data_IF_831366360467
#
_entry.id   IF_831366360467
#
_cell.length_a   1.000
_cell.length_b   1.000
_cell.length_c   1.000
_cell.angle_alpha   90.00
_cell.angle_beta   90.00
_cell.angle_gamma   90.00
#
_symmetry.space_group_name_H-M   'P 1'
#
loop_
_entity.id
_entity.type
_entity.pdbx_description
1 polymer ?
#
# COMPACT_ATOMS: atom_id res chain seq x y z
N UNK A 1 5.70 1.97 -10.14
CA UNK A 1 6.89 1.35 -9.46
C UNK A 1 7.90 1.13 -10.26
N UNK A 2 7.47 -0.15 -10.46
CA UNK A 2 8.86 -0.30 -11.54
C UNK A 2 9.59 0.46 -13.13
N UNK A 3 8.69 1.18 -13.35
CA UNK A 3 9.24 2.14 -14.30
C UNK A 3 10.07 3.07 -13.72
N UNK A 4 10.26 3.23 -12.11
CA UNK A 4 11.25 4.01 -11.67
C UNK A 4 13.04 3.33 -11.56
N UNK A 5 12.52 1.47 -11.63
CA UNK A 5 14.12 1.06 -11.42
C UNK A 5 14.64 1.33 -12.43
N UNK A 6 14.35 1.77 -13.20
CA UNK A 6 15.25 2.45 -14.73
C UNK A 6 16.50 3.28 -14.19
N UNK A 7 16.14 3.76 -13.11
CA UNK A 7 16.80 5.26 -12.75
C UNK A 7 18.34 4.73 -11.87
N UNK A 8 17.96 3.54 -11.30
CA UNK A 8 18.84 2.78 -10.33
C UNK A 8 19.79 1.58 -10.56
N UNK A 9 20.85 1.26 -10.31
CA UNK A 9 21.90 0.44 -10.96
C UNK A 9 21.09 -0.60 -10.36
N UNK A 10 21.77 -2.11 -10.98
CA UNK A 10 21.75 -2.95 -10.96
C UNK A 10 22.05 -3.98 -9.26
N UNK A 11 23.29 -3.33 -9.05
CA UNK A 11 23.82 -3.24 -7.81
C UNK A 11 23.38 -2.61 -6.88
N UNK A 12 22.47 -2.19 -6.70
CA UNK A 12 21.49 -1.09 -5.34
C UNK A 12 20.92 -2.60 -4.78
N UNK A 13 20.97 -2.00 -3.32
CA UNK A 13 20.17 -3.29 -3.02
C UNK A 13 19.05 -2.71 -2.05
N UNK A 14 18.11 -3.55 -2.31
CA UNK A 14 16.31 -2.83 -1.62
C UNK A 14 16.22 -3.66 -0.65
N UNK A 15 15.31 -2.53 -0.01
CA UNK A 15 15.19 -2.87 1.76
C UNK A 15 13.40 -2.90 1.12
N UNK A 16 12.92 -3.87 1.72
CA UNK A 16 11.30 -4.10 1.54
C UNK A 16 10.40 -4.37 2.81
N UNK A 17 9.22 -3.90 3.75
CA UNK A 17 8.88 -4.70 4.48
C UNK A 17 8.52 -5.77 4.52
N UNK A 18 8.34 -6.69 5.14
CA UNK A 18 7.70 -8.31 5.04
C UNK A 18 6.10 -8.01 6.38
N UNK A 19 4.65 -8.52 5.88
CA UNK A 19 4.39 -8.75 4.66
C UNK A 19 4.54 -7.57 3.61
N UNK A 20 4.50 -7.43 2.15
CA UNK A 20 4.45 -6.05 1.45
C UNK A 20 3.73 -6.70 -0.23
N UNK A 21 3.29 -5.44 -0.68
CA UNK A 21 2.55 -5.84 -2.00
C UNK A 21 3.99 -6.84 -2.93
N UNK A 22 3.44 -7.55 -3.56
CA UNK A 22 4.00 -8.18 -4.07
C UNK A 22 4.73 -7.72 -5.49
N UNK A 23 4.90 -6.95 -5.98
CA UNK A 23 5.45 -6.05 -7.29
C UNK A 23 6.83 -5.25 -6.91
N UNK A 24 6.64 -5.19 -5.14
CA UNK A 24 7.67 -4.40 -5.25
C UNK A 24 9.30 -5.61 -5.14
N UNK A 25 8.76 -6.67 -4.94
CA UNK A 25 9.99 -7.58 -4.58
C UNK A 25 10.28 -8.32 -6.70
N UNK A 26 9.01 -8.84 -6.96
CA UNK A 26 9.16 -9.51 -8.41
C UNK A 26 9.65 -8.28 -9.22
N UNK A 27 9.34 -7.13 -9.29
CA UNK A 27 10.04 -6.20 -10.18
C UNK A 27 11.48 -5.70 -9.80
N UNK A 28 12.59 -6.03 -8.54
CA UNK A 28 13.54 -6.14 -8.09
C UNK A 28 14.39 -7.64 -8.52
N UNK A 29 13.41 -8.58 -8.41
CA UNK A 29 13.84 -10.19 -8.75
C UNK A 29 14.39 -9.97 -10.00
N UNK A 30 13.31 -9.98 -10.84
CA UNK A 30 13.25 -9.64 -12.72
C UNK A 30 14.34 -8.63 -12.80
N UNK A 31 15.02 -7.98 -12.07
CA UNK A 31 15.90 -6.55 -12.29
C UNK A 31 17.17 -7.51 -11.62
N UNK A 32 16.95 -7.98 -11.02
CA UNK A 32 18.56 -9.19 -10.76
C UNK A 32 19.05 -8.65 -9.05
N UNK A 33 17.95 -7.73 -8.38
CA UNK A 33 18.79 -7.01 -7.35
C UNK A 33 18.54 -8.02 -6.36
N UNK A 34 19.33 -7.47 -5.37
CA UNK A 34 19.03 -8.08 -3.62
C UNK A 34 18.12 -7.41 -3.48
N UNK A 35 17.55 -7.95 -2.27
CA UNK A 35 16.46 -7.98 -1.47
C UNK A 35 16.97 -8.04 -0.08
N UNK A 36 16.50 -7.28 1.27
CA UNK A 36 16.34 -7.38 1.86
C UNK A 36 15.32 -6.98 2.82
N UNK A 37 14.68 -8.13 3.33
CA UNK A 37 13.46 -7.61 4.13
C UNK A 37 13.47 -6.76 5.46
N UNK A 38 13.00 -6.72 6.23
CA UNK A 38 12.55 -5.97 7.10
C UNK A 38 11.03 -6.40 7.92
N UNK A 39 11.10 -7.58 8.54
CA UNK A 39 9.84 -7.68 9.62
C UNK A 39 8.73 -6.84 10.22
N UNK A 40 7.52 -6.98 9.43
CA UNK A 40 6.45 -5.95 10.17
C UNK A 40 5.35 -6.97 10.60
N UNK A 41 5.31 -7.05 11.91
CA UNK A 41 4.79 -7.75 12.89
C UNK A 41 3.58 -7.12 13.35
N UNK A 42 2.98 -7.73 14.21
CA UNK A 42 1.71 -7.52 14.82
C UNK A 42 1.90 -6.52 16.10
N UNK A 43 3.21 -6.39 16.78
CA UNK A 43 4.20 -6.50 17.70
C UNK A 43 4.56 -5.16 17.00
N UNK A 44 5.06 -4.51 16.13
CA UNK A 44 5.31 -3.45 15.86
C UNK A 44 3.75 -3.01 14.57
N UNK A 45 3.10 -3.04 14.54
CA UNK A 45 1.68 -2.45 14.42
C UNK A 45 1.96 -2.66 12.70
N UNK A 46 2.50 -3.62 12.42
CA UNK A 46 3.18 -3.74 10.90
C UNK A 46 3.78 -2.44 10.29
N UNK A 47 4.09 -1.68 10.76
CA UNK A 47 5.17 -0.43 10.70
C UNK A 47 6.64 -0.77 11.20
N UNK A 48 7.45 -0.88 10.48
CA UNK A 48 9.11 -1.41 11.20
C UNK A 48 9.15 0.10 11.00
N UNK A 49 10.66 0.25 12.17
CA UNK A 49 11.23 1.39 12.15
C UNK A 49 12.47 1.46 11.23
N UNK A 50 13.32 2.30 11.06
CA UNK A 50 14.42 1.98 10.49
C UNK A 50 15.62 1.74 11.41
N UNK A 51 15.29 1.62 13.07
CA UNK A 51 16.31 1.54 13.98
C UNK A 51 17.07 0.03 13.99
N UNK A 52 15.75 -0.87 13.34
CA UNK A 52 16.66 -2.46 13.11
C UNK A 52 17.04 -2.69 11.64
N UNK A 53 16.89 -1.51 10.46
CA UNK A 53 16.93 -1.57 9.27
C UNK A 53 18.53 -1.24 8.95
N UNK A 54 18.83 -2.55 7.98
CA UNK A 54 20.00 -2.82 7.56
C UNK A 54 20.36 -1.70 6.33
N UNK A 55 21.71 -1.41 6.31
CA UNK A 55 21.97 -0.58 5.52
C UNK A 55 21.12 -1.19 3.98
N UNK A 56 20.80 -0.30 3.49
CA UNK A 56 20.20 -0.47 1.52
C UNK A 56 20.16 0.79 0.72
N UNK A 57 20.39 0.52 -0.41
CA UNK A 57 20.11 1.38 -1.50
C UNK A 57 18.92 2.17 -1.71
N UNK A 58 18.04 1.81 -1.39
CA UNK A 58 16.73 1.94 -1.67
C UNK A 58 15.76 1.43 -0.75
N UNK A 59 15.06 2.25 -0.12
CA UNK A 59 13.92 1.40 0.44
C UNK A 59 12.58 1.53 -0.03
N UNK A 60 11.51 0.27 0.42
CA UNK A 60 10.48 0.84 -0.15
C UNK A 60 9.37 1.42 1.26
N UNK A 61 8.75 2.33 1.30
CA UNK A 61 7.62 2.33 1.90
C UNK A 61 6.47 2.55 1.27
N UNK A 62 5.32 1.79 1.43
CA UNK A 62 3.40 1.63 1.25
C UNK A 62 2.98 2.35 2.52
N UNK A 63 2.34 3.66 2.35
CA UNK A 63 1.29 4.39 3.57
C UNK A 63 0.11 4.86 2.89
N UNK A 64 -0.65 4.16 2.96
CA UNK A 64 -1.46 3.34 3.89
C UNK A 64 -0.77 1.64 3.40
N UNK A 65 -0.52 0.77 3.74
CA UNK A 65 0.27 -0.47 3.18
C UNK A 65 -0.80 -1.35 3.06
N UNK A 66 -0.65 -1.60 1.54
CA UNK A 66 -1.00 -3.24 1.45
C UNK A 66 -0.35 -4.24 1.66
N UNK A 67 -0.55 -5.38 2.40
CA UNK A 67 -1.70 -5.96 2.49
C UNK A 67 -2.04 -5.42 3.95
N UNK A 68 -1.67 -4.64 4.59
CA UNK A 68 -1.99 -4.51 6.22
C UNK A 68 -2.62 -3.62 6.46
N UNK A 69 -3.55 -2.39 5.90
CA UNK A 69 -3.65 -1.05 6.25
C UNK A 69 -2.76 0.02 7.17
N UNK A 70 -1.83 -1.02 7.67
CA UNK A 70 -0.91 -0.16 8.61
C UNK A 70 -0.40 1.25 8.09
N UNK A 71 -0.51 2.04 8.69
CA UNK A 71 -0.66 3.61 8.22
C UNK A 71 0.56 4.85 8.60
N UNK A 72 1.83 4.80 8.41
CA UNK A 72 2.80 5.94 9.30
C UNK A 72 2.14 7.06 9.85
N UNK A 73 2.41 7.40 10.78
CA UNK A 73 2.45 9.12 11.42
C UNK A 73 3.80 9.85 10.77
N UNK A 74 3.32 10.92 10.46
CA UNK A 74 4.34 12.27 10.25
C UNK A 74 5.58 12.06 10.94
N UNK A 75 5.74 11.70 12.47
CA UNK A 75 6.77 11.77 12.97
C UNK A 75 7.60 9.82 12.75
N UNK A 76 6.87 9.31 12.55
CA UNK A 76 7.32 7.68 12.09
C UNK A 76 8.13 8.00 11.16
N UNK A 77 7.84 8.63 9.83
CA UNK A 77 8.34 8.86 8.38
C UNK A 77 9.42 9.64 8.69
N UNK A 78 9.33 10.83 9.75
CA UNK A 78 11.04 11.70 9.74
C UNK A 78 11.95 10.95 10.18
N UNK A 79 11.84 10.03 11.06
CA UNK A 79 12.56 8.65 11.39
C UNK A 79 13.21 8.03 10.40
N UNK A 80 12.58 7.71 9.12
CA UNK A 80 13.01 6.83 8.04
C UNK A 80 13.66 7.97 7.15
N UNK A 81 13.03 8.77 6.73
CA UNK A 81 13.72 10.08 5.97
C UNK A 81 15.12 10.45 6.68
N UNK A 82 15.63 10.55 7.85
CA UNK A 82 16.81 10.89 9.03
C UNK A 82 17.70 9.94 8.38
N UNK A 83 17.13 8.40 8.35
CA UNK A 83 17.87 7.08 8.08
C UNK A 83 18.19 7.35 6.49
N UNK A 84 17.29 7.80 5.57
CA UNK A 84 17.45 7.43 4.37
C UNK A 84 18.91 8.64 3.49
N UNK A 85 18.88 9.54 4.78
CA UNK A 85 20.27 10.62 5.18
C UNK A 85 21.32 10.16 5.33
N UNK A 86 21.30 9.37 6.11
CA UNK A 86 22.43 9.21 7.03
C UNK A 86 22.94 8.05 6.24
N UNK A 87 22.18 6.93 5.16
CA UNK A 87 22.60 6.08 4.45
C UNK A 87 22.82 5.96 3.02
N UNK A 88 22.60 7.55 2.37
CA UNK A 88 22.57 7.92 1.27
C UNK A 88 21.59 7.11 0.12
N UNK A 89 20.77 6.65 1.01
CA UNK A 89 19.77 5.56 0.57
C UNK A 89 18.48 6.79 0.03
N UNK A 90 17.63 6.10 -1.22
CA UNK A 90 16.50 6.88 -1.50
C UNK A 90 15.03 6.26 -0.98
N UNK A 91 13.83 6.79 -0.58
CA UNK A 91 12.75 6.19 -0.32
C UNK A 91 11.84 6.19 -1.28
N UNK A 92 11.83 5.20 -1.70
CA UNK A 92 10.33 5.21 -2.75
C UNK A 92 8.70 5.03 -1.91
N UNK A 93 8.45 5.95 -1.91
CA UNK A 93 6.85 6.10 -1.38
C UNK A 93 5.97 6.02 -2.40
N UNK A 94 5.08 4.83 -1.47
CA UNK A 94 3.62 4.28 -2.43
C UNK A 94 3.02 5.38 -1.71
N UNK A 95 2.07 6.04 -2.49
CA UNK A 95 1.05 6.95 -1.75
C UNK A 95 -0.11 6.70 -2.51
N UNK A 96 -0.54 5.04 -2.75
CA UNK A 96 -1.50 4.67 -3.70
C UNK A 96 -2.65 4.80 -3.17
N UNK A 97 -3.08 4.92 -1.68
CA UNK A 97 -3.88 4.60 -0.84
C UNK A 97 -4.57 5.66 0.15
N UNK A 98 -3.34 7.03 -0.32
CA UNK A 98 -3.18 8.72 0.47
C UNK A 98 -4.82 9.09 0.68
N UNK A 99 -5.42 9.11 -0.30
CA UNK A 99 -6.91 9.41 -0.31
C UNK A 99 -8.18 8.33 1.10
N UNK A 100 -7.68 7.46 1.18
CA UNK A 100 -8.48 6.75 2.82
C UNK A 100 -7.64 7.40 3.84
N UNK A 101 -6.70 7.71 4.23
CA UNK A 101 -6.08 8.48 5.09
C UNK A 101 -7.32 9.81 5.90
N UNK A 102 -7.91 9.29 7.06
CA UNK A 102 -8.48 10.10 7.50
C UNK A 102 -8.50 10.39 8.91
N UNK A 103 -7.17 10.12 9.73
CA UNK A 103 -7.22 10.50 11.26
C UNK A 103 -6.14 11.57 10.81
N UNK A 104 -6.00 12.36 12.15
CA UNK A 104 -5.10 13.45 12.34
C UNK A 104 -4.01 12.41 12.72
N UNK A 105 -2.31 13.82 12.37
CA UNK A 105 -1.14 13.26 12.62
C UNK A 105 -0.66 11.71 11.53
N UNK A 106 -1.53 10.78 10.65
CA UNK A 106 -1.22 10.17 9.80
C UNK A 106 -0.84 10.69 8.35
N UNK A 107 0.03 10.81 7.67
CA UNK A 107 0.53 11.29 6.75
C UNK A 107 0.06 10.31 5.47
N UNK A 108 -0.51 11.67 4.74
CA UNK A 108 -1.11 10.93 3.47
C UNK A 108 0.30 11.51 1.90
N UNK A 109 1.21 12.07 2.36
CA UNK A 109 2.28 12.19 1.70
C UNK A 109 3.91 12.47 2.50
N UNK A 110 5.06 11.55 1.74
CA UNK A 110 6.34 11.76 2.42
C UNK A 110 6.55 13.36 2.30
N UNK A 111 6.40 14.13 1.71
CA UNK A 111 6.88 15.46 1.14
C UNK A 111 6.03 16.10 2.47
N UNK A 112 5.47 16.08 3.18
CA UNK A 112 4.31 16.71 4.67
C UNK A 112 6.18 16.50 5.72
N UNK A 113 6.81 15.44 5.14
CA UNK A 113 8.15 15.57 6.19
C UNK A 113 9.26 16.34 6.01
N UNK A 114 9.71 17.67 6.57
CA UNK A 114 10.96 18.25 6.16
C UNK A 114 12.28 17.52 5.65
N UNK A 115 12.52 18.17 4.70
CA UNK A 115 13.66 17.17 4.06
C UNK A 115 13.80 16.01 3.39
N UNK A 116 12.37 15.58 3.13
CA UNK A 116 12.13 14.24 2.31
C UNK A 116 12.43 14.60 0.95
N UNK A 117 12.18 15.79 0.28
CA UNK A 117 12.75 16.20 -1.23
C UNK A 117 13.59 15.99 -1.33
N UNK A 118 15.07 15.42 -0.47
CA UNK A 118 16.36 15.44 -0.84
C UNK A 118 16.41 13.76 -0.84
N UNK A 119 15.32 12.99 -0.35
CA UNK A 119 16.05 11.66 -0.03
C UNK A 119 14.39 10.88 -0.40
N UNK A 120 13.71 11.43 -1.22
CA UNK A 120 12.42 10.52 -1.53
C UNK A 120 11.67 10.90 -2.70
N UNK A 121 10.90 9.86 -3.34
CA UNK A 121 10.20 9.63 -4.75
C UNK A 121 8.97 9.33 -4.19
N UNK A 122 7.89 10.27 -4.52
CA UNK A 122 6.43 9.32 -4.40
C UNK A 122 5.75 9.39 -5.80
N UNK A 123 5.05 7.97 -5.72
CA UNK A 123 4.59 7.23 -5.99
C UNK A 123 2.54 7.67 -5.87
N UNK A 124 1.86 7.76 -7.04
CA UNK A 124 0.26 8.14 -7.18
C UNK A 124 -0.27 7.26 -8.04
N UNK A 125 -1.43 6.65 -7.63
CA UNK A 125 -2.40 6.04 -7.87
C UNK A 125 -3.66 6.62 -8.30
N UNK A 126 -4.70 6.84 -9.49
CA UNK A 126 -6.21 7.33 -9.98
C UNK A 126 -6.58 6.48 -9.59
N UNK A 127 -5.98 4.67 -9.77
CA UNK A 127 -6.93 3.33 -9.16
C UNK A 127 -8.03 3.27 -8.27
N UNK A 128 -7.42 4.01 -6.75
CA UNK A 128 -7.82 4.10 -5.99
C UNK A 128 -8.47 5.18 -5.64
N UNK A 129 -7.98 6.39 -5.97
CA UNK A 129 -8.95 7.46 -5.65
C UNK A 129 -10.20 7.76 -6.73
N UNK A 130 -10.46 7.56 -7.88
CA UNK A 130 -10.55 7.99 -8.81
C UNK A 130 -11.40 6.50 -9.46
N UNK A 131 -11.11 5.52 -9.20
CA UNK A 131 -11.63 3.93 -9.64
C UNK A 131 -10.81 3.62 -11.11
N UNK A 132 -9.71 4.48 -11.56
CA UNK A 132 -9.43 4.47 -12.84
C UNK A 132 -8.90 3.39 -13.34
N UNK A 133 -8.77 2.24 -12.17
CA UNK A 133 -7.84 0.93 -12.73
C UNK A 133 -7.56 0.58 -14.26
N UNK A 134 -8.74 0.31 -14.85
CA UNK A 134 -8.74 0.07 -16.16
C UNK A 134 -7.85 1.08 -16.95
N UNK A 135 -7.86 2.43 -16.64
CA UNK A 135 -7.12 3.25 -17.56
C UNK A 135 -5.68 3.85 -17.73
N UNK A 136 -5.07 3.07 -16.49
CA UNK A 136 -3.40 3.03 -16.27
C UNK A 136 -3.31 4.44 -16.08
N UNK A 137 -3.90 4.96 -14.74
CA UNK A 137 -2.75 6.64 -14.43
C UNK A 137 -2.45 6.37 -13.41
N UNK A 138 -1.98 6.94 -13.22
CA UNK A 138 -1.01 7.60 -11.87
C UNK A 138 -0.09 8.60 -12.36
N UNK A 139 1.02 9.29 -10.95
CA UNK A 139 2.15 10.50 -11.49
C UNK A 139 2.89 9.94 -10.26
N UNK A 140 4.00 10.87 -10.75
CA UNK A 140 5.40 10.36 -9.88
C UNK A 140 6.08 11.50 -9.74
N UNK A 141 6.30 12.09 -8.59
CA UNK A 141 6.75 12.98 -7.86
C UNK A 141 8.37 13.09 -7.57
N UNK A 142 9.42 12.87 -8.26
CA UNK A 142 10.70 13.13 -8.35
C UNK A 142 11.54 14.56 -8.14
N UNK A 143 11.46 15.03 -6.72
CA UNK A 143 12.11 16.46 -6.72
C UNK A 143 13.05 16.61 -7.27
N UNK A 144 13.69 18.09 -7.76
CA UNK A 144 14.55 18.87 -8.12
C UNK A 144 15.70 18.70 -7.11
N UNK A 145 15.60 18.51 -5.67
CA UNK A 145 16.61 18.48 -4.95
C UNK A 145 17.49 16.95 -4.67
N UNK A 146 16.47 16.09 -5.10
CA UNK A 146 16.80 14.86 -5.24
C UNK A 146 17.98 14.47 -5.64
N UNK A 147 19.36 13.87 -5.29
CA UNK A 147 20.56 13.82 -5.84
C UNK A 147 20.89 14.92 -6.52
N UNK A 148 20.95 16.07 -5.93
CA UNK A 148 21.15 17.34 -7.03
C UNK A 148 20.69 17.77 -8.16
N UNK A 149 19.33 16.74 -8.03
CA UNK A 149 18.24 16.85 -9.62
C UNK A 149 18.40 16.13 -10.90
N UNK A 150 19.56 15.12 -9.98
CA UNK A 150 20.17 13.82 -11.30
C UNK A 150 18.87 13.24 -11.65
N UNK A 151 18.34 12.51 -10.34
CA UNK A 151 17.28 11.68 -10.61
C UNK A 151 16.12 12.56 -11.39
N UNK A 152 15.82 13.42 -11.34
CA UNK A 152 14.82 13.85 -12.11
C UNK A 152 14.86 14.56 -13.56
N UNK A 153 16.25 14.99 -13.78
CA UNK A 153 16.58 15.04 -15.35
C UNK A 153 16.29 13.45 -15.67
N UNK A 154 17.10 12.52 -15.40
CA UNK A 154 16.60 11.00 -15.04
C UNK A 154 15.69 10.32 -16.08
N UNK A 155 14.67 10.86 -14.63
CA UNK A 155 13.14 10.76 -14.76
C UNK A 155 12.47 11.08 -16.17
N UNK A 156 12.68 12.63 -16.50
CA UNK A 156 12.26 12.85 -17.08
C UNK A 156 12.74 12.47 -18.94
N UNK A 157 13.79 11.99 -18.82
CA UNK A 157 14.58 11.43 -19.86
C UNK A 157 13.92 10.43 -20.32
N UNK A 158 13.68 9.15 -19.09
CA UNK A 158 12.75 7.79 -19.01
C UNK A 158 11.72 7.60 -19.37
N UNK A 159 11.14 8.95 -19.32
CA UNK A 159 9.45 9.38 -19.40
C UNK A 159 9.15 9.54 -20.97
N UNK A 160 9.68 10.49 -21.18
CA UNK A 160 10.29 11.16 -22.98
C UNK A 160 10.43 10.05 -23.93
N UNK A 161 11.37 9.44 -23.73
CA UNK A 161 12.02 7.96 -24.38
C UNK A 161 11.31 6.66 -24.53
N UNK A 162 10.42 6.13 -23.14
CA UNK A 162 10.28 4.95 -22.97
C UNK A 162 8.79 5.26 -23.08
N UNK A 163 7.76 5.67 -23.12
CA UNK A 163 6.54 5.46 -22.69
C UNK A 163 5.88 6.85 -23.16
N UNK A 164 5.98 8.33 -22.92
CA UNK A 164 5.83 9.69 -23.75
C UNK A 164 4.21 9.76 -23.14
N UNK A 165 4.00 8.99 -21.77
CA UNK A 165 2.69 9.67 -20.84
C UNK A 165 1.47 8.89 -21.40
N UNK A 166 0.47 8.81 -20.14
CA UNK A 166 -0.54 8.64 -20.17
C UNK A 166 -1.82 9.47 -21.47
N UNK A 167 -2.66 8.20 -22.19
CA UNK A 167 -3.36 9.01 -23.52
C UNK A 167 -3.95 10.55 -22.77
N UNK A 168 -4.25 11.23 -23.82
CA UNK A 168 -4.34 12.66 -23.58
C UNK A 168 -5.64 12.89 -22.82
N UNK A 169 -6.55 12.12 -23.61
CA UNK A 169 -8.27 11.71 -22.59
C UNK A 169 -8.26 11.20 -21.22
N UNK A 170 -7.14 10.74 -20.67
CA UNK A 170 -7.21 10.00 -19.72
C UNK A 170 -6.75 10.94 -18.51
N UNK A 171 -5.57 11.92 -19.34
CA UNK A 171 -4.83 13.03 -18.37
C UNK A 171 -5.67 14.20 -18.04
N UNK A 172 -6.62 14.38 -18.86
CA UNK A 172 -8.18 15.53 -19.15
C UNK A 172 -8.79 14.70 -17.82
N UNK A 173 -9.29 13.35 -17.44
CA UNK A 173 -10.24 12.87 -16.85
C UNK A 173 -9.45 12.61 -15.51
N UNK A 174 -8.33 12.96 -15.30
CA UNK A 174 -7.83 12.93 -14.00
C UNK A 174 -7.05 14.09 -13.48
N UNK A 175 -7.36 15.00 -14.26
CA UNK A 175 -7.43 16.96 -14.14
C UNK A 175 -8.76 17.11 -13.43
N UNK A 176 -9.97 16.51 -14.09
CA UNK A 176 -11.01 16.37 -13.37
C UNK A 176 -11.45 15.94 -12.07
N UNK A 177 -10.56 15.28 -11.78
CA UNK A 177 -10.59 14.75 -10.18
C UNK A 177 -10.19 16.06 -9.56
N UNK A 178 -9.71 16.56 -9.82
CA UNK A 178 -9.45 17.90 -8.81
C UNK A 178 -9.94 18.82 -8.88
N UNK A 179 -10.79 19.03 -9.78
CA UNK A 179 -12.16 19.70 -9.42
C UNK A 179 -13.11 19.97 -8.23
N UNK A 180 -13.59 20.72 -7.92
CA UNK A 180 -14.73 20.77 -6.18
C UNK A 180 -15.68 19.63 -6.86
N UNK A 181 -16.02 19.58 -7.87
CA UNK A 181 -17.12 18.86 -7.86
C UNK A 181 -16.63 17.31 -7.92
N UNK A 182 -15.29 16.92 -8.88
CA UNK A 182 -14.36 15.68 -9.09
C UNK A 182 -14.27 15.54 -7.48
N UNK A 183 -13.64 15.90 -6.78
CA UNK A 183 -13.28 15.79 -5.15
C UNK A 183 -14.60 15.58 -4.54
N UNK A 184 -16.12 15.93 -4.76
CA UNK A 184 -17.18 15.67 -4.18
C UNK A 184 -17.49 13.91 -4.42
N UNK A 185 -17.74 14.01 -5.98
CA UNK A 185 -17.94 12.68 -6.09
C UNK A 185 -17.02 11.09 -5.59
N UNK A 186 -15.40 11.83 -5.32
CA UNK A 186 -14.76 11.04 -4.82
C UNK A 186 -14.78 10.93 -3.51
N UNK A 187 -15.35 11.87 -2.94
CA UNK A 187 -15.42 12.15 -1.40
C UNK A 187 -16.66 10.66 -1.33
N UNK A 188 -17.69 11.10 -2.24
CA UNK A 188 -18.88 9.86 -1.98
C UNK A 188 -18.39 8.46 -1.98
N UNK A 189 -17.86 8.41 -3.27
CA UNK A 189 -16.95 6.94 -3.11
C UNK A 189 -15.93 6.81 -2.29
N UNK A 190 -15.15 7.11 -1.45
CA UNK A 190 -14.68 6.81 -0.75
C UNK A 190 -15.26 6.40 0.73
N UNK A 191 -16.66 7.17 0.66
CA UNK A 191 -16.97 7.32 2.53
C UNK A 191 -18.12 5.93 1.97
N UNK A 192 -18.36 5.24 0.42
CA UNK A 192 -18.92 3.80 0.05
C UNK A 192 -17.99 3.16 0.56
N UNK A 193 -16.54 2.74 0.43
CA UNK A 193 -15.70 1.92 0.41
C UNK A 193 -15.66 1.91 1.84
N UNK A 194 -15.34 3.25 2.52
CA UNK A 194 -15.10 2.72 4.20
C UNK A 194 -16.39 2.55 4.92
N UNK A 195 -17.82 2.48 4.66
CA UNK A 195 -18.80 2.05 5.10
C UNK A 195 -18.43 0.50 4.94
N UNK A 196 -18.57 -0.22 3.36
CA UNK A 196 -18.13 -1.33 3.34
C UNK A 196 -17.25 -2.24 4.36
N UNK A 197 -15.60 -1.45 4.77
CA UNK A 197 -14.68 -1.60 5.86
C UNK A 197 -15.34 -2.01 7.08
N UNK A 198 -16.44 -1.03 7.46
CA UNK A 198 -16.80 -0.97 9.12
C UNK A 198 -17.62 -2.07 9.08
N UNK A 199 -18.49 -2.67 7.98
CA UNK A 199 -19.37 -3.52 8.11
C UNK A 199 -18.62 -5.48 8.05
N UNK A 200 -17.31 -5.12 7.18
CA UNK A 200 -16.41 -6.24 7.78
C UNK A 200 -16.10 -6.37 9.09
N UNK A 201 -15.25 -5.14 9.49
CA UNK A 201 -15.34 -5.24 10.58
C UNK A 201 -15.96 -5.19 11.68
N UNK A 202 -16.87 -4.81 11.71
CA UNK A 202 -18.05 -5.29 12.59
C UNK A 202 -18.51 -7.03 13.00
N UNK A 203 -18.60 -7.15 12.43
CA UNK A 203 -18.60 -8.97 11.49
C UNK A 203 -17.07 -9.73 12.27
N UNK A 204 -15.89 -9.26 12.08
CA UNK A 204 -14.87 -9.67 12.76
C UNK A 204 -15.09 -9.44 14.25
N UNK A 205 -15.22 -8.24 14.88
CA UNK A 205 -15.65 -7.96 16.22
C UNK A 205 -16.43 -8.51 16.80
N UNK A 206 -17.97 -8.77 16.00
CA UNK A 206 -18.53 -9.75 17.03
C UNK A 206 -17.97 -11.48 16.68
N UNK A 207 -17.43 -11.83 15.83
CA UNK A 207 -16.67 -13.30 16.19
C UNK A 207 -15.49 -13.32 16.55
N UNK A 208 -15.21 -12.55 17.59
CA UNK A 208 -14.09 -12.46 18.10
C UNK A 208 -13.12 -12.54 17.27
N UNK A 209 -12.71 -12.42 15.93
CA UNK A 209 -11.62 -11.99 15.08
C UNK A 209 -10.47 -10.97 14.89
N UNK A 210 -9.37 -11.10 15.80
CA UNK A 210 -8.09 -9.61 15.61
C UNK A 210 -7.66 -9.39 14.38
N UNK A 211 -7.91 -8.41 14.11
CA UNK A 211 -7.62 -7.89 12.76
C UNK A 211 -6.86 -6.29 12.96
N UNK A 212 -6.25 -5.48 11.91
CA UNK A 212 -5.71 -4.44 11.74
C UNK A 212 -6.53 -3.69 10.38
N UNK A 213 -6.03 -2.59 10.14
CA UNK A 213 -6.33 -1.64 8.83
C UNK A 213 -7.73 -1.07 8.61
N UNK A 214 -8.72 -0.78 7.33
CA UNK A 214 -10.19 -1.05 7.68
C UNK A 214 -10.28 0.71 7.93
N UNK A 215 -9.92 1.36 8.45
CA UNK A 215 -9.92 2.94 9.09
C UNK A 215 -9.04 3.63 7.70
N UNK A 216 -7.99 3.46 7.97
CA UNK A 216 -7.17 4.89 6.89
C UNK A 216 -6.62 3.80 5.70
N UNK A 217 -7.65 3.00 5.47
CA UNK A 217 -7.22 1.54 4.37
C UNK A 217 -8.24 0.67 3.72
N UNK A 218 -8.44 0.59 2.56
CA UNK A 218 -9.23 -0.39 2.21
C UNK A 218 -9.18 -1.92 2.38
N UNK A 219 -8.06 -2.08 3.29
CA UNK A 219 -7.51 -3.44 3.65
C UNK A 219 -7.81 -3.82 4.64
N UNK A 220 -8.59 -4.78 5.12
CA UNK A 220 -8.88 -5.61 6.70
C UNK A 220 -7.51 -6.07 6.74
N UNK A 221 -6.54 -6.68 7.62
CA UNK A 221 -5.82 -7.81 7.68
C UNK A 221 -6.10 -8.82 9.20
N UNK A 222 -6.88 -9.21 8.95
CA UNK A 222 -7.34 -10.46 10.33
C UNK A 222 -5.93 -11.63 10.37
N UNK A 223 -5.99 -12.33 11.48
CA UNK A 223 -4.92 -13.05 12.06
C UNK A 223 -6.14 -14.08 11.94
N UNK A 224 -5.41 -15.20 10.93
CA UNK A 224 -6.59 -16.68 10.87
C UNK A 224 -6.92 -17.29 12.25
N UNK A 225 -8.23 -17.62 12.28
CA UNK A 225 -8.57 -18.34 13.44
C UNK A 225 -8.36 -19.43 13.43
N UNK A 226 -7.99 -20.37 15.14
CA UNK A 226 -7.59 -21.15 15.56
C UNK A 226 -6.18 -21.64 14.97
N UNK A 227 -5.29 -21.21 14.73
CA UNK A 227 -3.89 -21.13 13.89
C UNK A 227 -3.35 -21.59 12.92
N UNK A 228 -4.85 -21.03 12.08
CA UNK A 228 -5.04 -21.85 10.79
C UNK A 228 -3.97 -21.17 9.57
N UNK A 229 -3.17 -22.09 8.86
CA UNK A 229 -2.67 -21.05 7.78
C UNK A 229 -3.35 -20.65 7.35
N UNK A 230 -2.66 -19.39 6.68
CA UNK A 230 -3.32 -18.52 5.10
C UNK A 230 -4.00 -19.33 4.15
N UNK A 231 -3.31 -20.98 3.76
CA UNK A 231 -3.96 -21.09 2.40
C UNK A 231 -4.97 -22.33 3.20
N UNK A 232 -4.93 -22.75 4.42
CA UNK A 232 -6.08 -23.76 5.26
C UNK A 232 -7.23 -22.47 5.41
N UNK A 233 -7.07 -21.59 5.95
CA UNK A 233 -8.04 -20.59 6.04
C UNK A 233 -8.61 -20.22 4.58
N UNK A 234 -8.11 -20.06 3.75
CA UNK A 234 -8.44 -19.37 2.47
C UNK A 234 -9.68 -20.53 1.96
N UNK A 235 -9.28 -21.74 2.15
CA UNK A 235 -9.94 -23.24 1.28
C UNK A 235 -10.62 -22.98 2.46
N UNK A 236 -11.03 -23.07 3.70
CA UNK A 236 -12.00 -23.04 5.13
C UNK A 236 -12.68 -22.10 4.53
N UNK A 237 -12.70 -20.85 4.50
CA UNK A 237 -13.64 -19.58 3.87
C UNK A 237 -14.27 -20.09 3.09
N UNK A 238 -13.55 -20.21 1.90
CA UNK A 238 -14.05 -21.12 0.14
C UNK A 238 -15.25 -21.21 0.99
N UNK A 239 -14.96 -23.17 1.31
CA UNK A 239 -16.02 -23.91 1.43
C UNK A 239 -17.19 -23.48 2.27
N UNK A 240 -17.04 -22.73 3.63
CA UNK A 240 -18.24 -22.20 4.21
C UNK A 240 -18.51 -21.49 4.39
N UNK A 241 -18.08 -19.95 3.90
CA UNK A 241 -18.84 -19.01 3.81
C UNK A 241 -19.06 -18.42 1.88
N UNK A 242 -18.34 -19.09 1.15
CA UNK A 242 -18.49 -19.08 -0.06
C UNK A 242 -17.84 -17.39 -0.32
N UNK A 243 -16.78 -16.93 0.30
CA UNK A 243 -16.06 -15.81 0.10
C UNK A 243 -14.44 -15.54 -0.18
N UNK A 244 -14.17 -15.21 -1.15
CA UNK A 244 -12.63 -15.29 -1.61
C UNK A 244 -12.29 -14.12 -1.12
N UNK A 245 -10.99 -14.23 -0.61
CA UNK A 245 -9.74 -13.12 0.01
C UNK A 245 -8.46 -13.14 -0.37
N UNK A 246 -7.39 -12.88 0.50
CA UNK A 246 -5.99 -12.87 -0.01
C UNK A 246 -5.50 -13.76 0.91
N UNK A 247 -4.63 -15.07 1.13
CA UNK A 247 -3.96 -15.34 2.30
C UNK A 247 -2.79 -15.03 1.87
N UNK A 248 -1.93 -14.40 3.69
CA UNK A 248 -1.47 -13.33 3.83
C UNK A 248 0.17 -13.92 3.63
N UNK A 249 0.20 -15.28 3.13
CA UNK A 249 1.64 -15.82 2.53
C UNK A 249 2.09 -15.15 1.36
N UNK A 250 0.88 -14.69 0.48
CA UNK A 250 1.19 -14.36 -0.79
C UNK A 250 1.59 -12.96 -1.20
N UNK A 251 1.68 -12.26 0.75
CA UNK A 251 2.77 -10.78 0.34
C UNK A 251 3.71 -11.08 1.06
N UNK A 252 4.35 -12.41 1.44
CA UNK A 252 5.54 -12.70 2.30
C UNK A 252 5.94 -13.68 3.43
N UNK A 253 6.24 -13.93 4.19
CA UNK A 253 6.41 -15.29 5.08
C UNK A 253 6.10 -14.68 5.99
N UNK A 254 6.45 -13.19 6.77
CA UNK A 254 5.74 -12.53 7.81
C UNK A 254 4.13 -12.64 7.73
N UNK A 255 3.52 -12.68 6.48
CA UNK A 255 1.76 -13.16 6.26
C UNK A 255 1.07 -14.48 6.72
N UNK A 256 2.15 -15.46 7.28
CA UNK A 256 2.00 -16.37 7.37
C UNK A 256 0.91 -16.53 8.48
N UNK A 257 0.08 -17.12 8.70
CA UNK A 257 -1.24 -16.85 9.78
C UNK A 257 -2.01 -15.76 9.62
N UNK A 258 -1.74 -14.83 8.39
CA UNK A 258 -2.50 -13.96 8.37
C UNK A 258 -3.87 -14.08 7.11
N UNK A 259 -4.75 -13.39 7.10
CA UNK A 259 -5.51 -13.00 5.66
C UNK A 259 -5.61 -11.45 5.16
N UNK A 260 -6.34 -11.18 4.63
CA UNK A 260 -6.73 -10.33 3.63
C UNK A 260 -8.15 -9.98 3.24
N UNK A 261 -8.45 -9.33 4.23
CA UNK A 261 -9.93 -8.93 3.06
C UNK A 261 -9.94 -7.10 2.33
N UNK A 262 -10.63 -7.05 1.69
CA UNK A 262 -10.99 -5.72 0.91
C UNK A 262 -12.15 -5.26 0.96
N UNK A 263 -12.20 -3.86 1.18
CA UNK A 263 -13.60 -3.20 0.87
C UNK A 263 -14.02 -2.79 -0.37
N UNK A 264 -12.91 -3.18 -0.92
CA UNK A 264 -13.09 -2.67 -2.63
C UNK A 264 -14.07 -3.37 -3.38
N UNK A 265 -15.66 -3.75 -3.11
CA UNK A 265 -16.90 -4.50 -3.55
C UNK A 265 -18.07 -3.61 -3.41
N UNK A 266 -19.45 -4.72 -3.93
CA UNK A 266 -20.60 -4.29 -3.78
C UNK A 266 -21.32 -3.97 -2.71
N UNK A 267 -21.89 -2.67 -1.58
CA UNK A 267 -22.31 -3.56 -0.48
C UNK A 267 -23.16 -4.00 -0.19
N UNK A 268 -23.65 -4.43 -1.21
CA UNK A 268 -25.27 -5.34 -0.51
C UNK A 268 -24.62 -6.87 -0.57
N UNK A 269 -23.69 -7.20 -1.38
CA UNK A 269 -22.41 -8.32 -1.49
C UNK A 269 -21.49 -8.25 -0.54
N UNK A 270 -20.85 -7.27 0.10
CA UNK A 270 -20.35 -6.98 1.30
C UNK A 270 -20.94 -7.18 2.61
N UNK A 271 -22.39 -6.92 2.37
CA UNK A 271 -23.07 -7.45 4.18
C UNK A 271 -23.35 -8.83 4.02
N UNK A 272 -23.78 -9.13 2.85
CA UNK A 272 -24.14 -10.55 2.93
C UNK A 272 -22.81 -11.62 3.36
N UNK A 273 -21.65 -11.21 2.45
CA UNK A 273 -20.19 -11.84 2.23
C UNK A 273 -20.01 -11.76 4.02
N UNK A 274 -19.94 -10.72 5.14
CA UNK A 274 -19.42 -10.29 5.96
C UNK A 274 -20.54 -11.40 7.13
N UNK A 275 -22.08 -11.36 6.94
CA UNK A 275 -22.56 -12.53 7.44
C UNK A 275 -22.72 -13.85 7.37
N UNK A 276 -22.04 -14.21 6.18
CA UNK A 276 -21.62 -15.54 5.70
C UNK A 276 -20.13 -15.80 6.30
N UNK A 277 -19.39 -14.72 6.70
CA UNK A 277 -18.08 -14.73 7.49
C UNK A 277 -18.68 -15.03 8.87
N UNK A 278 -19.09 -14.40 9.61
CA UNK A 278 -19.87 -14.84 10.83
C UNK A 278 -20.14 -15.73 11.17
N UNK A 279 -21.31 -16.16 10.27
CA UNK A 279 -22.07 -17.30 10.63
C UNK A 279 -21.33 -18.40 10.22
N UNK A 280 -19.92 -18.34 9.92
CA UNK A 280 -19.14 -19.54 9.24
C UNK A 280 -17.91 -19.60 10.71
N UNK A 281 -17.67 -18.90 10.80
CA UNK A 281 -16.44 -18.07 12.09
C UNK A 281 -17.16 -19.16 13.38
N UNK A 282 -18.64 -19.06 13.82
CA UNK A 282 -19.07 -19.48 14.79
C UNK A 282 -19.08 -20.70 15.12
N UNK A 283 -18.75 -21.45 13.59
CA UNK A 283 -19.02 -23.23 13.93
C UNK A 283 -17.11 -23.38 14.18
N UNK A 284 -16.29 -23.02 14.57
CA UNK A 284 -14.81 -22.88 14.63
C UNK A 284 -14.63 -23.02 16.15
#
# INVERSE_FOLDING_TARGET
MGNLLDLFSQDNTILVPDPVYPVYVDDNVMAGRKILYLPATAENGFLPMPDEAPHADIVYICSPNNPTGATYSVEQLKAWVAWAKANDAVILFDAAYECFVSEPGLARSIFEVEGAKEVAIEVCSFSKIAGFTGTRCGYTVVPQALAGGKLNKMWLRRQTTKFNGVAYVVQRGAEAVFTDEGMKEIQQNLDYYRANAAVIAAALDEAGVWYCGGKNSPYIWLRCPNEMGSWEFFDWLLEHAHVVGTPGEGFGPCGKGYFRLTAFGDAERTKEAAARIKAALATL
#
